data_IF_895102466552
#
_entry.id   IF_895102466552
#
_cell.length_a   1.000
_cell.length_b   1.000
_cell.length_c   1.000
_cell.angle_alpha   90.00
_cell.angle_beta   90.00
_cell.angle_gamma   90.00
#
_symmetry.space_group_name_H-M   'P 1'
#
loop_
_entity.id
_entity.type
_entity.pdbx_description
1 polymer ?
#
# COMPACT_ATOMS: atom_id res chain seq x y z
N UNK A 1 -13.91 7.87 -3.32
CA UNK A 1 -12.34 8.98 -2.84
C UNK A 1 -11.63 7.53 -2.50
N UNK A 2 -10.52 7.49 -3.11
CA UNK A 2 -9.69 6.22 -2.98
C UNK A 2 -8.75 6.22 -2.26
N UNK A 3 -8.35 5.47 -1.30
CA UNK A 3 -7.33 5.08 -0.01
C UNK A 3 -6.20 5.18 -1.17
N UNK A 4 -5.24 5.66 -0.69
CA UNK A 4 -3.89 5.35 -1.25
C UNK A 4 -2.83 4.82 -0.03
N UNK A 5 -1.58 3.99 0.11
CA UNK A 5 -0.62 3.79 0.81
C UNK A 5 0.73 4.75 0.18
N UNK A 6 1.72 5.01 1.52
CA UNK A 6 2.86 5.37 1.20
C UNK A 6 4.05 3.82 1.92
N UNK A 7 3.52 3.32 2.90
CA UNK A 7 3.98 1.41 3.05
C UNK A 7 4.95 1.23 1.85
N UNK A 8 4.76 1.42 0.69
CA UNK A 8 6.08 0.82 -0.01
C UNK A 8 6.83 1.49 -0.23
N UNK A 9 6.97 3.09 -0.13
CA UNK A 9 7.98 4.06 0.01
C UNK A 9 9.15 4.39 1.52
N UNK A 10 8.16 4.01 2.16
CA UNK A 10 8.55 3.83 3.57
C UNK A 10 9.31 2.34 4.04
N UNK A 11 8.73 1.56 3.32
CA UNK A 11 9.58 0.41 3.33
C UNK A 11 10.61 0.22 2.62
N UNK A 12 11.46 0.98 1.88
CA UNK A 12 12.55 0.80 1.42
C UNK A 12 13.85 1.12 2.37
N UNK A 13 14.72 0.67 2.70
CA UNK A 13 15.67 0.71 3.96
C UNK A 13 14.94 -0.06 5.36
N UNK A 14 13.66 0.06 5.30
CA UNK A 14 13.45 -0.74 6.74
C UNK A 14 13.36 -2.01 6.43
N UNK A 15 12.99 -2.63 5.25
CA UNK A 15 13.32 -3.97 5.10
C UNK A 15 13.59 -4.37 3.81
N UNK A 16 14.24 -5.55 3.95
CA UNK A 16 14.95 -6.25 2.89
C UNK A 16 14.03 -6.35 1.14
N UNK A 17 12.71 -6.73 1.41
CA UNK A 17 12.13 -6.86 0.71
C UNK A 17 10.30 -7.35 1.08
N UNK A 18 9.57 -7.00 0.38
CA UNK A 18 8.10 -6.99 0.73
C UNK A 18 7.82 -8.54 1.01
N UNK A 19 8.44 -9.62 0.88
CA UNK A 19 8.39 -10.94 1.55
C UNK A 19 8.25 -10.21 3.11
N UNK A 20 9.68 -9.63 3.77
CA UNK A 20 9.78 -9.54 4.80
C UNK A 20 8.71 -8.33 5.24
N UNK A 21 8.14 -7.50 4.65
CA UNK A 21 7.29 -6.68 5.07
C UNK A 21 5.84 -7.58 5.46
N UNK A 22 5.44 -8.12 4.50
CA UNK A 22 4.53 -9.15 4.31
C UNK A 22 4.49 -9.78 5.90
N UNK A 23 5.45 -10.57 5.53
CA UNK A 23 5.56 -11.23 7.28
C UNK A 23 5.56 -10.45 8.48
N UNK A 24 5.91 -9.29 8.77
CA UNK A 24 5.62 -8.45 9.79
C UNK A 24 4.50 -7.91 9.46
N UNK A 25 3.98 -7.66 8.73
CA UNK A 25 2.27 -6.83 8.70
C UNK A 25 1.24 -8.32 9.05
N UNK A 26 2.13 -9.43 8.82
CA UNK A 26 0.69 -10.71 9.39
C UNK A 26 -0.02 -10.85 8.38
N UNK A 27 0.62 -10.79 6.67
CA UNK A 27 -0.36 -10.52 5.66
C UNK A 27 0.63 -11.39 4.56
N UNK A 28 -0.28 -12.02 3.70
CA UNK A 28 0.08 -12.94 2.57
C UNK A 28 1.26 -11.99 1.84
N UNK A 29 1.84 -12.41 1.19
CA UNK A 29 2.66 -12.19 0.19
C UNK A 29 2.44 -11.07 -1.00
N UNK A 30 0.83 -12.35 -1.64
CA UNK A 30 0.40 -12.12 -2.72
C UNK A 30 -0.63 -10.91 -2.33
N UNK A 31 -0.99 -10.65 -1.16
CA UNK A 31 -1.41 -9.84 -1.15
C UNK A 31 -1.52 -8.50 -0.60
N UNK A 32 0.24 -7.69 -0.52
CA UNK A 32 1.22 -7.08 -0.32
C UNK A 32 1.26 -6.49 -1.65
N UNK A 33 1.60 -7.77 -2.86
CA UNK A 33 1.96 -7.81 -4.22
C UNK A 33 1.13 -6.79 -5.43
N UNK A 34 -0.24 -7.61 -4.64
CA UNK A 34 -1.88 -7.04 -5.56
C UNK A 34 -2.40 -5.22 -5.06
N UNK A 35 -2.36 -5.05 -3.96
CA UNK A 35 -2.12 -3.74 -3.50
C UNK A 35 -1.39 -2.90 -4.02
N UNK A 36 0.59 -3.32 -4.15
CA UNK A 36 1.28 -2.58 -4.70
C UNK A 36 0.86 -2.28 -6.51
N UNK A 37 0.56 -3.40 -7.14
CA UNK A 37 0.23 -3.24 -8.41
C UNK A 37 -1.12 -2.61 -8.67
N UNK A 38 -1.61 -2.26 -7.61
CA UNK A 38 -3.19 -1.25 -7.88
C UNK A 38 -4.46 -2.54 -8.10
N UNK A 39 -3.70 -3.96 -8.42
CA UNK A 39 -5.01 -4.92 -8.42
C UNK A 39 -5.74 -4.99 -7.41
N UNK A 40 -5.48 -4.96 -6.46
CA UNK A 40 -6.58 -4.81 -5.04
C UNK A 40 -6.75 -3.46 -4.53
N UNK A 41 -7.56 -3.01 -3.68
CA UNK A 41 -7.77 -1.79 -2.49
C UNK A 41 -7.46 -2.58 -1.43
N UNK A 42 -6.70 -1.16 -1.05
CA UNK A 42 -6.52 -1.01 0.37
C UNK A 42 -7.99 -1.78 1.22
N UNK A 43 -7.28 -2.80 2.20
CA UNK A 43 -8.27 -3.28 3.06
C UNK A 43 -7.70 -3.03 5.08
N UNK A 44 -9.04 -3.20 5.49
CA UNK A 44 -8.46 -3.33 6.81
C UNK A 44 -7.68 -4.80 7.40
N UNK A 45 -7.52 -5.55 6.97
CA UNK A 45 -6.20 -5.95 6.97
C UNK A 45 -4.68 -5.60 6.84
N UNK A 46 -4.79 -5.24 5.92
CA UNK A 46 -3.62 -4.03 5.33
C UNK A 46 -3.21 -2.57 6.26
N UNK A 47 -4.17 -1.92 6.41
CA UNK A 47 -4.48 -1.51 6.80
C UNK A 47 -3.73 -1.69 8.93
N UNK A 48 -3.47 -2.85 9.17
CA UNK A 48 -3.66 -2.88 10.66
C UNK A 48 -2.69 -3.74 10.83
N UNK A 49 -2.17 -4.28 9.54
CA UNK A 49 -0.56 -4.75 9.19
C UNK A 49 0.22 -3.69 9.48
N UNK A 50 0.09 -2.81 8.31
CA UNK A 50 0.70 -1.54 8.41
C UNK A 50 1.16 -1.00 9.65
N UNK A 51 0.05 -0.34 10.14
CA UNK A 51 0.25 0.01 11.48
C UNK A 51 1.26 -0.82 12.58
N UNK A 52 1.09 -2.28 13.04
CA UNK A 52 2.14 -2.77 13.37
C UNK A 52 3.56 -3.02 12.80
N UNK A 53 3.75 -2.91 11.38
CA UNK A 53 5.31 -2.94 10.75
C UNK A 53 5.62 -1.61 10.61
N UNK A 54 5.06 -0.62 11.15
CA UNK A 54 5.20 1.06 10.78
C UNK A 54 5.29 1.70 12.46
N UNK A 55 4.98 1.04 13.73
CA UNK A 55 4.91 1.63 14.95
C UNK A 55 5.48 3.11 15.18
N UNK A 56 6.47 3.71 14.52
CA UNK A 56 6.68 4.91 14.87
C UNK A 56 5.80 6.26 13.67
N UNK A 57 5.17 5.43 13.17
CA UNK A 57 3.96 6.17 12.05
C UNK A 57 3.10 6.42 12.40
N UNK A 58 2.06 7.84 12.25
CA UNK A 58 0.71 7.40 12.33
C UNK A 58 0.11 7.42 11.10
N UNK A 59 -1.37 7.30 11.13
CA UNK A 59 -2.19 6.42 10.41
C UNK A 59 -2.25 7.39 9.15
N UNK A 60 -2.21 8.76 8.92
CA UNK A 60 -1.89 9.90 8.45
C UNK A 60 -0.62 9.75 7.17
N UNK A 61 0.54 9.53 8.19
CA UNK A 61 1.66 9.16 7.24
C UNK A 61 1.67 7.56 6.61
N UNK A 62 1.21 7.04 6.88
CA UNK A 62 0.83 5.69 5.79
C UNK A 62 -0.38 5.69 5.06
N UNK A 63 -1.52 5.84 4.77
CA UNK A 63 -2.72 6.13 4.31
C UNK A 63 -2.79 7.51 4.03
N UNK A 64 -3.10 8.21 2.72
CA UNK A 64 -3.98 9.00 2.15
C UNK A 64 -4.81 8.88 1.06
N UNK A 65 -6.16 10.04 0.87
CA UNK A 65 -7.19 10.04 0.11
C UNK A 65 -6.75 10.48 -1.16
N UNK A 66 -7.45 10.09 -2.51
CA UNK A 66 -7.23 10.79 -3.48
C UNK A 66 -8.59 10.59 -3.81
N UNK A 67 -9.08 11.66 -4.34
CA UNK A 67 -10.28 11.96 -5.52
C UNK A 67 -10.45 10.43 -6.40
N UNK A 68 -11.25 10.02 -7.02
CA UNK A 68 -11.98 9.06 -7.66
C UNK A 68 -11.59 10.34 -9.04
N UNK A 69 -10.37 10.45 -9.91
CA UNK A 69 -10.57 11.13 -10.75
C UNK A 69 -10.49 10.12 -11.80
N UNK A 70 -11.61 10.01 -12.94
CA UNK A 70 -12.15 9.27 -14.11
C UNK A 70 -10.79 9.01 -15.31
N UNK A 71 -9.75 8.33 -14.76
CA UNK A 71 -8.80 7.96 -15.53
C UNK A 71 -8.66 6.50 -15.74
N UNK A 72 -10.07 5.68 -16.65
CA UNK A 72 -9.46 4.95 -17.42
C UNK A 72 -8.02 5.23 -18.10
N UNK A 73 -7.33 4.85 -18.48
CA UNK A 73 -6.20 4.76 -19.62
C UNK A 73 -6.62 5.58 -20.83
N UNK A 74 -6.61 6.72 -20.70
CA UNK A 74 -6.28 7.70 -21.97
C UNK A 74 -5.09 6.94 -22.97
N UNK A 75 -5.14 6.02 -24.06
CA UNK A 75 -4.31 5.26 -24.74
C UNK A 75 -3.32 6.87 -25.23
N UNK A 76 -2.27 7.23 -25.22
CA UNK A 76 -1.52 8.47 -25.63
C UNK A 76 -2.00 8.16 -27.26
N UNK A 77 -2.91 8.83 -27.49
CA UNK A 77 -3.02 9.39 -29.34
C UNK A 77 -1.57 9.52 -29.94
N UNK A 78 -0.87 9.06 -30.32
CA UNK A 78 -0.33 9.39 -31.53
C UNK A 78 -0.05 7.91 -32.38
#
# INVERSE_FOLDING_TARGET
MLVKTRVFELSNGSYKNLSELARVMGISVSQVYRVREGKRNINQKFIIGAIKAFPAHRLDDLFYLVAESSTEDEPLAR
#
